data_IF_123295401905
#
_entry.id   IF_123295401905
#
_cell.length_a   1.000
_cell.length_b   1.000
_cell.length_c   1.000
_cell.angle_alpha   90.00
_cell.angle_beta   90.00
_cell.angle_gamma   90.00
#
_symmetry.space_group_name_H-M   'P 1'
#
loop_
_entity.id
_entity.type
_entity.pdbx_description
1 polymer ?
#
# COMPACT_ATOMS: atom_id res chain seq x y z
N UNK A 1 -2.10 9.24 -2.08
CA UNK A 1 -0.72 10.01 -1.84
C UNK A 1 0.22 9.78 -2.93
N UNK A 2 1.55 8.79 -2.77
CA UNK A 2 2.19 8.42 -3.73
C UNK A 2 1.71 8.93 -5.56
N UNK A 3 0.63 8.48 -5.75
CA UNK A 3 0.22 8.29 -7.20
C UNK A 3 0.01 9.87 -7.65
N UNK A 4 -0.91 10.47 -7.02
CA UNK A 4 -1.62 11.64 -7.17
C UNK A 4 -0.52 12.79 -7.09
N UNK A 5 -0.08 12.48 -6.17
CA UNK A 5 1.28 13.87 -5.30
C UNK A 5 2.58 14.09 -6.46
N UNK A 6 2.86 12.95 -5.94
CA UNK A 6 4.16 12.14 -6.28
C UNK A 6 4.36 12.63 -8.21
N UNK A 7 3.76 11.47 -8.53
CA UNK A 7 3.84 10.92 -9.61
C UNK A 7 3.41 11.87 -10.83
N UNK A 8 1.90 11.71 -10.48
CA UNK A 8 1.29 12.36 -11.39
C UNK A 8 1.48 13.94 -11.24
N UNK A 9 1.87 14.26 -10.31
CA UNK A 9 2.19 16.57 -9.82
C UNK A 9 0.75 16.91 -9.64
N UNK A 10 -0.57 16.17 -8.99
CA UNK A 10 -1.51 16.83 -9.13
C UNK A 10 -2.26 17.00 -10.43
N UNK A 11 -1.57 16.22 -11.70
CA UNK A 11 -2.42 16.13 -13.27
C UNK A 11 -3.40 14.77 -12.98
N UNK A 12 -4.58 15.15 -13.46
CA UNK A 12 -5.06 14.09 -13.78
C UNK A 12 -6.27 14.05 -15.25
N UNK A 13 -6.06 12.81 -16.35
CA UNK A 13 -6.46 13.03 -17.17
C UNK A 13 -8.07 12.69 -17.06
N UNK A 14 -8.50 13.26 -16.59
CA UNK A 14 -10.37 13.22 -16.19
C UNK A 14 -11.08 11.79 -16.93
N UNK A 15 -11.15 12.17 -18.42
CA UNK A 15 -11.43 11.25 -19.64
C UNK A 15 -11.20 10.01 -19.33
N UNK A 16 -9.98 9.93 -18.75
CA UNK A 16 -9.54 8.04 -18.55
C UNK A 16 -10.04 7.78 -17.69
N UNK A 17 -10.49 8.23 -16.33
CA UNK A 17 -10.77 7.92 -15.52
C UNK A 17 -12.68 7.37 -15.28
N UNK A 18 -13.18 7.64 -16.49
CA UNK A 18 -14.25 7.43 -16.77
C UNK A 18 -14.57 6.36 -18.08
N UNK A 19 -13.37 6.29 -18.69
CA UNK A 19 -13.20 5.00 -19.68
C UNK A 19 -12.39 4.11 -19.42
N UNK A 20 -13.06 2.68 -19.78
CA UNK A 20 -12.59 1.26 -19.87
C UNK A 20 -11.16 0.90 -21.24
N UNK A 21 -10.41 0.81 -20.53
CA UNK A 21 -9.21 0.90 -21.21
C UNK A 21 -8.33 2.38 -21.44
N UNK A 22 -8.50 3.15 -20.58
CA UNK A 22 -8.09 4.42 -20.22
C UNK A 22 -7.10 3.96 -19.45
N UNK A 23 -5.85 5.17 -18.76
CA UNK A 23 -4.85 5.07 -18.62
C UNK A 23 -4.38 4.23 -17.49
N UNK A 24 -5.77 4.18 -16.34
CA UNK A 24 -5.92 3.68 -15.12
C UNK A 24 -7.07 2.92 -15.64
N UNK A 25 -7.13 2.20 -16.18
CA UNK A 25 -7.53 0.56 -16.48
C UNK A 25 -6.74 -0.40 -15.94
N UNK A 26 -5.46 -0.41 -16.12
CA UNK A 26 -4.58 -1.19 -16.04
C UNK A 26 -4.45 -2.44 -16.51
N UNK A 27 -4.20 -3.75 -16.02
CA UNK A 27 -4.16 -4.94 -16.70
C UNK A 27 -5.45 -5.45 -16.15
N UNK A 28 -6.85 -5.40 -17.35
CA UNK A 28 -7.74 -5.85 -16.76
C UNK A 28 -9.12 -5.38 -15.70
N UNK A 29 -8.75 -3.82 -15.65
CA UNK A 29 -8.99 -3.62 -14.42
C UNK A 29 -8.53 -2.51 -13.17
N UNK A 30 -7.18 -3.77 -12.73
CA UNK A 30 -6.60 -3.65 -12.06
C UNK A 30 -5.13 -3.75 -11.92
N UNK A 31 -4.44 -2.49 -10.84
CA UNK A 31 -2.83 -2.43 -10.80
C UNK A 31 -2.61 -2.91 -9.78
N UNK A 32 -2.22 -4.51 -10.18
CA UNK A 32 -1.42 -5.37 -9.27
C UNK A 32 -0.17 -4.69 -8.49
N UNK A 33 0.70 -3.83 -8.99
CA UNK A 33 1.39 -3.11 -8.58
C UNK A 33 1.09 -2.11 -7.32
N UNK A 34 0.76 -1.56 -7.52
CA UNK A 34 -0.52 -1.09 -6.17
C UNK A 34 -1.30 -1.95 -5.34
N UNK A 35 -1.93 -3.25 -5.49
CA UNK A 35 -2.07 -3.72 -4.73
C UNK A 35 -0.76 -4.88 -3.83
N UNK A 36 0.01 -4.58 -4.38
CA UNK A 36 1.57 -5.53 -3.81
C UNK A 36 2.09 -4.82 -3.12
N UNK A 37 2.12 -3.00 -3.28
CA UNK A 37 2.26 -2.14 -2.35
C UNK A 37 1.60 -1.92 -1.38
N UNK A 38 0.46 -2.11 -1.63
CA UNK A 38 -0.56 -2.08 -0.32
C UNK A 38 -0.65 -3.46 0.69
N UNK A 39 -0.43 -4.20 -0.03
CA UNK A 39 -0.66 -5.71 1.10
C UNK A 39 0.80 -5.70 1.46
N UNK A 40 2.05 -5.20 1.15
CA UNK A 40 3.32 -5.46 2.22
C UNK A 40 2.97 -4.11 2.91
N UNK A 41 3.05 -3.20 2.79
CA UNK A 41 2.85 -2.14 3.55
C UNK A 41 1.80 -2.37 5.07
N UNK A 42 0.68 -3.05 4.72
CA UNK A 42 -0.20 -3.69 5.55
C UNK A 42 0.30 -4.72 6.43
N UNK A 43 1.25 -5.60 5.87
CA UNK A 43 1.36 -6.43 6.46
C UNK A 43 2.79 -5.96 7.54
N UNK A 44 3.65 -5.47 6.83
CA UNK A 44 4.55 -4.46 7.65
C UNK A 44 3.91 -3.79 8.86
N UNK A 45 2.81 -3.05 8.93
CA UNK A 45 1.90 -2.24 9.96
C UNK A 45 1.32 -2.91 10.77
N UNK A 46 1.34 -3.81 10.37
CA UNK A 46 -0.07 -5.19 11.30
C UNK A 46 1.40 -6.55 11.73
N UNK A 47 2.06 -6.66 11.45
CA UNK A 47 2.49 -7.79 11.29
C UNK A 47 3.34 -8.23 12.94
N UNK A 48 3.69 -6.82 13.72
CA UNK A 48 3.83 -6.71 14.75
C UNK A 48 3.06 -6.92 15.56
N UNK A 49 1.70 -6.54 15.72
CA UNK A 49 0.47 -6.60 16.46
C UNK A 49 0.36 -7.90 17.40
N UNK A 50 0.22 -7.68 18.59
CA UNK A 50 -1.02 -8.89 19.31
C UNK A 50 -2.45 -8.57 19.44
N UNK A 51 -2.62 -9.80 18.94
CA UNK A 51 -3.79 -9.83 18.05
C UNK A 51 -4.92 -11.17 19.07
N UNK A 52 -4.45 -11.06 20.28
CA UNK A 52 -5.20 -12.27 21.23
C UNK A 52 -6.70 -11.20 22.03
N UNK A 53 -7.77 -11.95 21.70
CA UNK A 53 -7.78 -13.87 21.92
C UNK A 53 -7.85 -14.56 20.48
N UNK A 54 -8.17 -13.17 19.32
CA UNK A 54 -8.35 -13.92 17.79
C UNK A 54 -7.61 -14.69 17.43
N UNK A 55 -5.95 -14.37 17.41
CA UNK A 55 -4.81 -15.52 17.14
C UNK A 55 -3.92 -15.62 18.48
N UNK A 56 -3.50 -16.89 18.54
CA UNK A 56 -2.17 -17.19 19.51
C UNK A 56 -0.59 -16.27 19.15
N UNK A 57 -1.02 -14.84 18.68
CA UNK A 57 -0.54 -13.68 19.60
C UNK A 57 0.96 -13.86 19.80
N UNK A 58 1.63 -14.38 18.83
CA UNK A 58 3.24 -14.88 19.27
C UNK A 58 3.67 -13.57 18.25
N UNK A 59 3.91 -12.14 18.46
CA UNK A 59 4.35 -11.06 17.51
C UNK A 59 5.41 -11.57 17.11
N UNK A 60 5.89 -11.12 15.90
CA UNK A 60 6.99 -11.92 14.81
C UNK A 60 8.50 -11.13 15.82
N UNK A 61 9.10 -11.77 16.49
CA UNK A 61 9.78 -10.08 17.32
C UNK A 61 10.57 -9.70 16.34
N UNK A 62 11.35 -9.49 15.50
CA UNK A 62 11.25 -8.54 14.57
C UNK A 62 10.28 -7.31 14.27
N UNK A 63 9.36 -7.45 14.12
CA UNK A 63 7.82 -6.62 13.81
C UNK A 63 7.50 -6.07 14.92
N UNK A 64 7.96 -6.32 16.03
CA UNK A 64 7.12 -6.11 17.10
C UNK A 64 7.73 -4.77 17.44
N UNK A 65 9.20 -3.97 17.37
CA UNK A 65 8.61 -2.50 17.02
C UNK A 65 8.64 -1.76 15.91
N UNK A 66 8.23 -2.30 14.80
CA UNK A 66 7.52 -1.89 14.02
C UNK A 66 6.00 -1.76 14.03
N UNK A 67 4.98 -2.25 15.30
CA UNK A 67 3.99 -2.14 15.45
C UNK A 67 3.45 -1.06 16.21
N UNK A 68 4.69 -0.59 17.22
CA UNK A 68 4.05 0.71 17.75
C UNK A 68 4.19 2.00 16.84
N UNK A 69 4.96 1.50 15.71
CA UNK A 69 4.71 2.94 14.77
C UNK A 69 4.16 2.19 13.78
N UNK A 70 2.90 1.29 13.38
CA UNK A 70 2.58 0.66 12.47
C UNK A 70 2.01 1.38 11.08
N UNK A 71 1.44 2.53 11.33
CA UNK A 71 0.91 3.66 10.78
C UNK A 71 1.90 4.00 9.74
N UNK A 72 3.16 4.73 10.12
CA UNK A 72 4.14 5.11 9.78
C UNK A 72 4.95 4.03 9.08
N UNK A 73 5.11 3.29 9.68
CA UNK A 73 5.87 2.02 8.63
C UNK A 73 4.87 1.49 7.16
N UNK A 74 3.89 1.56 7.69
CA UNK A 74 2.55 0.89 6.67
C UNK A 74 2.65 2.13 5.11
N UNK A 75 2.00 3.59 5.58
CA UNK A 75 2.44 4.48 4.79
C UNK A 75 4.31 4.60 4.07
N UNK A 76 4.89 4.49 4.94
CA UNK A 76 6.37 4.69 4.56
C UNK A 76 6.49 3.51 3.46
N UNK A 77 5.92 2.24 3.34
CA UNK A 77 6.56 1.24 2.69
C UNK A 77 5.55 1.07 1.70
N UNK A 78 4.52 1.42 1.69
CA UNK A 78 3.21 1.40 0.78
C UNK A 78 3.99 2.28 -0.40
N UNK A 79 4.07 3.69 0.30
CA UNK A 79 4.58 4.72 -0.77
C UNK A 79 6.10 4.60 -1.55
N UNK A 80 6.89 4.02 -0.74
CA UNK A 80 8.30 3.83 -1.33
C UNK A 80 8.01 2.18 -2.50
N UNK A 81 7.68 1.41 -2.18
CA UNK A 81 7.06 0.35 -3.12
C UNK A 81 6.07 1.04 -3.87
N UNK A 82 5.10 1.62 -3.58
CA UNK A 82 4.52 1.89 -4.80
C UNK A 82 5.21 3.18 -5.70
N UNK A 83 6.31 3.89 -5.52
CA UNK A 83 7.20 4.85 -6.07
C UNK A 83 7.73 3.87 -7.01
N UNK A 84 8.47 3.10 -6.44
CA UNK A 84 9.27 1.98 -7.06
C UNK A 84 9.04 1.12 -8.24
N UNK A 85 7.57 0.60 -7.68
CA UNK A 85 7.02 0.07 -8.95
C UNK A 85 5.81 0.90 -9.72
N UNK A 86 5.70 1.88 -9.94
CA UNK A 86 5.38 2.70 -10.95
C UNK A 86 5.79 3.14 -12.00
#
# INVERSE_FOLDING_TARGET
IADYWILRRARLHLVDLYRRGGRYWYGGGWNWRAVLAFAVGGVLAVGGADFHPLVDGRPVPFLEPLADYGWAVGLGTSLVLYLALM
#
